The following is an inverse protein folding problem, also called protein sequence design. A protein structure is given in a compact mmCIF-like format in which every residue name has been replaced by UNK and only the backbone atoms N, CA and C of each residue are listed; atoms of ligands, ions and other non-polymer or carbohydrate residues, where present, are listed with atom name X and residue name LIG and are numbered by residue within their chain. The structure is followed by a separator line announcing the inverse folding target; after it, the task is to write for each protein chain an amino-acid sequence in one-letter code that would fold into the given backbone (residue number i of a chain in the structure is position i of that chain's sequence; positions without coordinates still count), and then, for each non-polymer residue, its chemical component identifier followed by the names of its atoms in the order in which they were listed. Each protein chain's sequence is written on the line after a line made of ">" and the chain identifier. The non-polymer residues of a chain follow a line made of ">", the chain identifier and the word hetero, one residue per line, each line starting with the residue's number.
data_IF_881569249125
#
_entry.id   IF_881569249125
#
_cell.length_a   1.000
_cell.length_b   1.000
_cell.length_c   1.000
_cell.angle_alpha   90.00
_cell.angle_beta   90.00
_cell.angle_gamma   90.00
#
_symmetry.space_group_name_H-M   'P 1'
#
loop_
_entity.id
_entity.type
_entity.pdbx_description
1 polymer ?
#
# COMPACT_ATOMS: atom_id res chain seq x y z
N UNK A 1 15.61 -41.62 18.04
CA UNK A 1 14.53 -40.97 16.63
C UNK A 1 13.87 -39.94 17.06
N UNK A 2 14.90 -38.71 16.37
CA UNK A 2 14.75 -37.28 17.26
C UNK A 2 14.37 -36.60 15.49
N UNK A 3 13.06 -36.24 15.58
CA UNK A 3 12.41 -36.18 14.53
C UNK A 3 11.21 -34.77 14.36
N UNK A 4 10.74 -34.53 15.77
CA UNK A 4 9.70 -33.67 15.53
C UNK A 4 9.61 -32.40 16.39
N UNK A 5 11.47 -31.78 16.46
CA UNK A 5 11.35 -30.51 17.22
C UNK A 5 12.22 -29.33 16.42
N UNK A 6 12.32 -29.52 15.07
CA UNK A 6 12.37 -28.47 14.25
C UNK A 6 11.56 -27.61 13.03
N UNK A 7 10.96 -28.32 13.24
CA UNK A 7 9.81 -27.96 12.22
C UNK A 7 8.97 -26.35 12.82
N UNK A 8 9.19 -26.35 13.70
CA UNK A 8 7.97 -24.98 14.83
C UNK A 8 8.86 -23.82 14.85
N UNK A 9 10.82 -23.95 14.63
CA UNK A 9 11.01 -23.05 15.08
C UNK A 9 11.36 -22.04 13.90
N UNK A 10 11.49 -22.75 11.92
CA UNK A 10 11.17 -21.95 11.24
C UNK A 10 10.30 -20.84 10.97
N UNK A 11 9.26 -20.92 11.52
CA UNK A 11 7.78 -20.22 11.29
C UNK A 11 8.21 -18.99 11.83
N UNK A 12 9.28 -19.02 12.90
CA UNK A 12 9.54 -17.57 13.77
C UNK A 12 10.45 -16.33 13.02
N UNK A 13 11.24 -17.26 12.32
CA UNK A 13 12.95 -16.31 11.88
C UNK A 13 12.11 -15.55 10.40
N UNK A 14 11.72 -16.32 9.23
CA UNK A 14 11.09 -15.73 8.36
C UNK A 14 10.21 -14.41 8.46
N UNK A 15 9.74 -14.19 9.63
CA UNK A 15 8.67 -13.23 9.87
C UNK A 15 9.40 -11.63 9.85
N UNK A 16 10.47 -11.78 9.73
CA UNK A 16 11.24 -10.48 10.23
C UNK A 16 12.38 -10.47 8.64
N UNK A 17 12.09 -11.00 7.37
CA UNK A 17 12.68 -10.22 6.60
C UNK A 17 12.38 -9.58 5.52
N UNK A 18 12.64 -8.47 4.91
CA UNK A 18 12.19 -7.74 3.89
C UNK A 18 12.64 -8.17 2.22
N UNK A 19 13.87 -9.09 2.67
CA UNK A 19 14.08 -9.60 1.51
C UNK A 19 13.84 -10.72 1.26
N UNK A 20 13.51 -10.68 -0.28
CA UNK A 20 13.00 -11.94 -1.45
C UNK A 20 13.85 -12.33 -2.30
N UNK A 21 14.16 -13.66 -2.42
CA UNK A 21 14.63 -13.71 -3.74
C UNK A 21 13.44 -13.80 -4.66
N UNK A 22 13.71 -13.46 -6.11
CA UNK A 22 13.06 -13.63 -7.20
C UNK A 22 12.46 -14.70 -7.69
N UNK A 23 12.47 -15.60 -7.37
CA UNK A 23 11.74 -16.72 -7.30
C UNK A 23 10.58 -16.75 -6.49
N UNK A 24 10.47 -16.27 -5.46
CA UNK A 24 10.10 -16.45 -4.10
C UNK A 24 8.87 -15.12 -4.59
N UNK A 25 9.17 -13.82 -4.85
CA UNK A 25 8.51 -13.11 -5.45
C UNK A 25 7.58 -13.50 -6.63
N UNK A 26 7.98 -13.75 -7.60
CA UNK A 26 7.26 -14.32 -8.84
C UNK A 26 6.38 -15.44 -8.25
N UNK A 27 6.77 -16.78 -7.62
CA UNK A 27 6.01 -17.65 -7.35
C UNK A 27 4.85 -17.74 -6.10
N UNK A 28 5.67 -17.52 -5.51
CA UNK A 28 4.86 -17.81 -3.85
C UNK A 28 4.12 -16.00 -2.91
N UNK A 29 4.32 -15.29 -3.83
CA UNK A 29 3.60 -14.10 -3.07
C UNK A 29 1.89 -14.40 -3.09
N UNK A 30 1.75 -13.90 -1.84
CA UNK A 30 0.70 -13.94 -0.60
C UNK A 30 -0.78 -14.08 -2.25
N UNK A 31 -0.66 -12.75 -3.19
CA UNK A 31 -1.46 -12.42 -4.36
C UNK A 31 -1.54 -13.72 -5.12
N UNK A 32 0.03 -14.14 -5.65
CA UNK A 32 -0.42 -14.91 -6.36
C UNK A 32 -0.82 -16.84 -5.93
N UNK A 33 -1.20 -16.94 -4.61
CA UNK A 33 -2.10 -18.08 -3.75
C UNK A 33 -3.20 -17.68 -4.01
N UNK A 34 -3.81 -16.52 -3.94
CA UNK A 34 -5.18 -15.86 -4.00
C UNK A 34 -5.53 -15.96 -5.45
N UNK A 35 -4.99 -16.15 -6.59
CA UNK A 35 -4.92 -16.02 -7.79
C UNK A 35 -4.78 -15.04 -8.92
N UNK A 36 -4.22 -13.96 -8.24
CA UNK A 36 -3.71 -12.88 -9.38
C UNK A 36 -2.18 -13.17 -9.88
N UNK A 37 -2.64 -12.93 -10.99
CA UNK A 37 -1.43 -13.04 -12.39
C UNK A 37 -0.25 -12.17 -12.21
N UNK A 38 0.85 -12.63 -12.25
CA UNK A 38 1.73 -11.94 -12.24
C UNK A 38 1.87 -10.23 -13.19
N UNK A 39 1.58 -10.98 -13.94
CA UNK A 39 0.83 -8.85 -15.47
C UNK A 39 0.08 -8.21 -14.02
N UNK A 40 -1.06 -9.02 -13.71
CA UNK A 40 -2.42 -7.93 -13.18
C UNK A 40 -1.07 -7.43 -11.38
N UNK A 41 -0.30 -8.52 -11.20
CA UNK A 41 0.30 -7.81 -9.49
C UNK A 41 1.24 -6.62 -9.95
N UNK A 42 2.08 -7.08 -11.12
CA UNK A 42 2.51 -6.15 -11.57
C UNK A 42 2.33 -4.51 -11.85
N UNK A 43 1.36 -4.65 -12.44
CA UNK A 43 0.21 -3.64 -13.33
C UNK A 43 -0.23 -2.66 -11.34
N UNK A 44 -0.67 -3.35 -11.01
CA UNK A 44 -1.11 -3.04 -9.39
C UNK A 44 -0.21 -2.25 -8.77
N UNK A 45 1.02 -2.85 -8.64
CA UNK A 45 2.31 -2.49 -8.32
C UNK A 45 2.64 -1.13 -8.70
N UNK A 46 2.15 -0.57 -9.81
CA UNK A 46 3.30 0.35 -10.67
C UNK A 46 1.60 1.37 -10.29
N UNK A 47 0.61 0.75 -10.54
CA UNK A 47 -1.04 1.48 -10.33
C UNK A 47 -0.59 2.51 -8.74
N UNK A 48 -0.43 1.53 -7.62
CA UNK A 48 0.00 2.49 -6.63
C UNK A 48 0.89 3.07 -6.22
N UNK A 49 1.78 2.92 -7.00
CA UNK A 49 2.95 3.75 -6.84
C UNK A 49 3.09 5.04 -7.53
N UNK A 50 1.67 5.35 -8.71
CA UNK A 50 2.10 6.31 -9.30
C UNK A 50 0.90 7.50 -8.10
N UNK A 51 -0.01 6.53 -7.87
CA UNK A 51 -1.02 7.26 -7.01
C UNK A 51 -0.70 7.72 -5.58
N UNK A 52 0.38 7.06 -5.11
CA UNK A 52 0.82 7.24 -3.85
C UNK A 52 1.88 8.74 -4.13
N UNK A 53 2.57 8.65 -5.29
CA UNK A 53 3.34 10.00 -5.85
C UNK A 53 2.16 11.01 -6.11
N UNK A 54 1.08 11.06 -6.96
CA UNK A 54 0.53 12.17 -7.23
C UNK A 54 -0.52 12.48 -5.84
N UNK A 55 -0.93 11.84 -4.89
CA UNK A 55 -1.48 11.91 -4.10
C UNK A 55 -0.20 13.26 -3.07
N UNK A 56 1.08 12.13 -2.68
CA UNK A 56 2.04 13.21 -1.83
C UNK A 56 2.17 14.71 -2.53
N UNK A 57 2.56 14.86 -3.77
CA UNK A 57 2.52 16.15 -4.53
C UNK A 57 1.68 16.71 -4.57
N UNK A 58 0.60 16.60 -4.91
CA UNK A 58 -0.54 17.27 -4.09
C UNK A 58 -0.90 17.68 -2.88
N UNK A 59 -0.63 17.05 -1.87
CA UNK A 59 -0.58 17.23 -0.41
C UNK A 59 0.90 17.74 0.04
N UNK A 60 1.87 17.95 -1.24
CA UNK A 60 3.34 19.21 -0.88
C UNK A 60 4.01 17.92 0.34
N UNK A 61 4.03 16.60 0.17
CA UNK A 61 4.71 15.96 0.97
C UNK A 61 6.39 15.54 0.62
N UNK A 62 7.18 15.84 1.27
CA UNK A 62 8.70 15.67 1.31
C UNK A 62 9.05 14.52 0.40
N UNK A 63 9.67 14.32 -0.49
CA UNK A 63 9.78 12.92 -1.38
C UNK A 63 10.42 11.75 -0.12
N UNK A 64 11.33 11.86 0.78
CA UNK A 64 10.74 11.05 1.71
C UNK A 64 9.99 10.62 2.17
N UNK A 65 9.07 11.31 2.30
CA UNK A 65 7.42 10.89 2.48
C UNK A 65 7.07 10.01 2.01
N UNK A 66 7.05 10.43 0.79
CA UNK A 66 6.58 9.44 -0.57
C UNK A 66 7.35 8.06 -0.40
N UNK A 67 8.32 8.62 -0.81
CA UNK A 67 9.35 7.17 -0.77
C UNK A 67 9.20 5.81 0.24
N UNK A 68 8.97 6.47 1.78
CA UNK A 68 7.93 5.64 2.66
C UNK A 68 6.98 5.05 2.41
N UNK A 69 5.65 5.96 1.86
CA UNK A 69 4.47 5.44 1.91
C UNK A 69 4.95 4.19 0.22
N UNK A 70 5.66 4.56 -0.43
CA UNK A 70 5.48 3.63 -1.58
C UNK A 70 6.34 1.88 -0.85
N UNK A 71 7.38 2.13 0.13
CA UNK A 71 7.67 0.99 0.58
C UNK A 71 6.85 0.39 1.52
N UNK A 72 6.47 1.20 2.23
CA UNK A 72 5.02 0.54 3.18
C UNK A 72 3.84 -0.43 2.66
N UNK A 73 3.35 0.46 1.33
CA UNK A 73 2.97 -0.69 0.54
C UNK A 73 3.74 -1.48 0.20
N UNK A 74 4.79 -1.78 -0.71
CA UNK A 74 5.54 -2.57 -1.12
C UNK A 74 5.55 -3.77 -0.15
N UNK A 75 5.91 -3.56 0.91
CA UNK A 75 6.37 -4.43 2.24
C UNK A 75 4.88 -5.06 2.35
N UNK A 76 3.70 -4.24 3.15
CA UNK A 76 2.33 -4.82 2.77
C UNK A 76 1.58 -6.12 1.87
N UNK A 77 2.14 -5.61 1.03
CA UNK A 77 1.90 -6.88 -0.09
C UNK A 77 2.78 -7.88 -0.46
N UNK A 78 4.14 -8.05 0.31
CA UNK A 78 4.91 -9.10 0.23
C UNK A 78 4.42 -10.35 1.28
N UNK A 79 3.02 -9.83 2.16
CA UNK A 79 2.80 -10.60 3.19
C UNK A 79 1.10 -10.59 3.07
N UNK A 80 0.56 -9.27 2.60
CA UNK A 80 -0.79 -9.44 2.09
C UNK A 80 -1.14 -9.51 0.71
N UNK A 81 -2.46 -10.28 0.11
CA UNK A 81 -3.09 -10.46 -0.73
C UNK A 81 -3.74 -9.20 -1.28
N UNK A 82 -3.44 -8.61 -2.81
CA UNK A 82 -4.14 -7.69 -3.50
C UNK A 82 -5.21 -8.03 -3.78
N UNK A 83 -5.77 -9.41 -3.80
CA UNK A 83 -7.27 -10.02 -3.89
C UNK A 83 -8.26 -9.63 -2.73
N UNK A 84 -7.45 -9.82 -1.56
CA UNK A 84 -8.25 -9.05 -0.18
C UNK A 84 -8.57 -7.97 0.65
N UNK A 85 -7.29 -7.36 0.02
CA UNK A 85 -7.06 -5.64 0.05
C UNK A 85 -6.67 -4.92 -0.97
N UNK A 86 -7.84 -3.84 -0.99
CA UNK A 86 -8.16 -3.03 -1.73
C UNK A 86 -7.04 -2.24 -1.97
N UNK A 87 -5.96 -2.09 -3.03
CA UNK A 87 -4.75 -1.19 -3.24
C UNK A 87 -4.76 0.40 -3.08
N UNK A 88 -5.90 0.80 -3.17
CA UNK A 88 -6.86 2.34 -3.18
C UNK A 88 -6.09 2.65 -1.76
N UNK A 89 -6.51 1.95 -0.78
CA UNK A 89 -7.43 1.79 0.74
C UNK A 89 -5.94 2.07 1.25
N UNK A 90 -4.94 0.76 1.13
CA UNK A 90 -3.91 0.68 1.35
C UNK A 90 -3.12 1.60 1.43
N UNK A 91 -2.65 2.02 -0.11
CA UNK A 91 -1.94 3.16 -0.35
C UNK A 91 -2.30 4.38 0.64
N UNK A 92 -3.76 4.56 0.45
CA UNK A 92 -4.16 5.90 1.62
C UNK A 92 -3.62 5.99 2.92
N UNK A 93 -4.04 4.95 3.71
CA UNK A 93 -3.42 4.61 4.80
C UNK A 93 -1.59 4.96 5.02
N UNK A 94 -0.97 3.89 3.86
CA UNK A 94 0.32 3.98 3.72
C UNK A 94 0.93 5.72 4.28
N UNK A 95 -0.02 6.52 3.12
CA UNK A 95 0.54 7.81 3.14
C UNK A 95 0.34 8.09 4.15
N UNK A 96 -1.14 8.19 4.87
CA UNK A 96 -0.97 8.62 6.28
C UNK A 96 0.29 8.39 7.28
N UNK A 97 0.40 6.96 7.36
CA UNK A 97 1.07 6.66 8.24
C UNK A 97 2.99 7.00 7.62
N UNK A 98 3.57 7.02 6.27
CA UNK A 98 4.71 7.48 6.27
C UNK A 98 4.41 9.34 6.95
N UNK A 99 3.36 10.33 6.52
CA UNK A 99 3.34 11.28 6.89
C UNK A 99 3.58 11.31 8.66
N UNK A 100 3.01 10.49 9.80
CA UNK A 100 3.71 10.44 10.86
C UNK A 100 5.29 10.15 11.05
N UNK A 101 5.21 9.19 10.57
CA UNK A 101 6.85 8.54 10.33
C UNK A 101 7.80 9.58 10.05
N UNK A 102 7.85 10.22 9.17
CA UNK A 102 8.91 11.68 8.89
C UNK A 102 8.67 12.45 9.40
N UNK A 103 7.56 12.41 10.54
CA UNK A 103 7.37 14.32 10.89
C UNK A 103 7.29 15.78 10.19
N UNK A 104 6.25 14.88 9.08
CA UNK A 104 5.51 15.73 8.09
C UNK A 104 4.17 15.60 8.48
N UNK A 105 3.24 16.84 9.43
CA UNK A 105 2.03 16.25 9.72
C UNK A 105 1.01 16.32 8.78
N UNK A 106 0.48 15.54 8.55
CA UNK A 106 -0.46 15.87 7.66
C UNK A 106 -2.24 15.11 7.94
N UNK A 107 -2.95 16.44 8.11
CA UNK A 107 -4.25 15.73 8.80
C UNK A 107 -5.25 14.89 7.95
N UNK A 108 -5.52 13.67 8.64
CA UNK A 108 -6.25 12.18 7.93
C UNK A 108 -7.17 13.06 6.46
N UNK A 109 -8.34 14.15 7.30
CA UNK A 109 -9.26 14.46 6.56
C UNK A 109 -8.63 15.02 4.97
N UNK A 110 -7.44 15.41 5.32
CA UNK A 110 -6.89 15.93 3.94
C UNK A 110 -6.22 14.97 3.18
N UNK A 111 -5.57 13.51 3.96
CA UNK A 111 -5.44 12.50 3.11
C UNK A 111 -6.58 12.27 2.32
N UNK A 112 -7.35 11.85 2.72
CA UNK A 112 -8.72 11.37 2.37
C UNK A 112 -9.50 12.55 1.61
N UNK A 113 -9.59 13.22 1.14
CA UNK A 113 -10.46 14.11 0.30
C UNK A 113 -9.15 14.20 -1.11
N UNK A 114 -7.78 14.64 -0.61
CA UNK A 114 -6.86 14.54 -1.85
C UNK A 114 -6.68 12.93 -2.96
N UNK A 115 -6.61 12.09 -1.56
CA UNK A 115 -6.58 10.79 -2.34
C UNK A 115 -8.27 10.19 -3.14
N UNK A 116 -9.16 10.79 -2.52
CA UNK A 116 -10.67 10.56 -3.18
C UNK A 116 -10.18 11.77 -4.58
N UNK A 117 -10.30 12.54 -4.36
CA UNK A 117 -10.19 13.30 -5.44
C UNK A 117 -8.96 12.89 -6.36
N UNK A 118 -8.12 12.33 -5.99
CA UNK A 118 -7.09 11.57 -7.61
C UNK A 118 -7.51 10.29 -7.94
N UNK A 119 -8.14 9.38 -7.24
CA UNK A 119 -9.35 8.41 -7.41
C UNK A 119 -10.42 8.56 -8.85
N UNK A 120 -10.99 9.30 -8.62
CA UNK A 120 -12.03 9.79 -9.26
C UNK A 120 -12.08 10.83 -9.80
N UNK A 121 -10.81 11.49 -10.57
CA UNK A 121 -10.35 12.84 -11.40
C UNK A 121 -11.05 12.64 -12.36
N UNK A 122 -11.50 11.88 -12.83
CA UNK A 122 -12.65 11.52 -14.78
C UNK A 122 -13.66 11.43 -14.50
N UNK A 123 -14.54 11.31 -12.85
CA UNK A 123 -15.26 11.53 -12.82
C UNK A 123 -16.39 13.37 -12.21
N UNK A 124 -17.00 13.88 -13.48
CA UNK A 124 -17.10 15.10 -12.87
C UNK A 124 -18.25 15.09 -12.01
N UNK A 125 -18.84 13.88 -11.61
CA UNK A 125 -20.10 14.07 -10.23
C UNK A 125 -19.46 14.62 -9.15
N UNK A 126 -18.08 13.55 -8.59
CA UNK A 126 -17.29 13.73 -7.72
C UNK A 126 -17.27 14.76 -6.43
N UNK A 127 -16.71 16.44 -7.13
CA UNK A 127 -16.14 17.32 -7.11
C UNK A 127 -17.06 17.88 -6.14
N UNK A 128 -18.71 17.61 -6.16
CA UNK A 128 -20.33 18.29 -5.20
C UNK A 128 -20.42 17.41 -3.69
N UNK A 129 -19.59 16.22 -3.87
CA UNK A 129 -19.69 15.16 -2.65
C UNK A 129 -18.74 15.04 -1.25
N UNK A 130 -17.74 15.75 -2.02
CA UNK A 130 -16.43 16.26 -0.86
C UNK A 130 -16.51 18.10 0.29
N UNK A 131 -17.41 18.45 -1.00
CA UNK A 131 -17.87 19.99 0.18
C UNK A 131 -19.40 19.93 1.23
N UNK A 132 -19.87 18.83 0.52
CA UNK A 132 -21.14 18.29 1.13
C UNK A 132 -21.61 18.46 2.76
N UNK A 133 -20.25 17.76 2.89
CA UNK A 133 -19.93 16.76 4.46
C UNK A 133 -19.22 17.80 5.48
N UNK A 134 -19.11 19.07 5.18
CA UNK A 134 -18.20 20.20 5.99
C UNK A 134 -19.47 21.32 6.73
N UNK A 135 -20.80 20.73 6.45
CA UNK A 135 -21.81 22.03 6.63
C UNK A 135 -22.75 21.19 7.88
N UNK A 136 -22.40 20.19 8.84
CA UNK A 136 -23.32 20.09 9.99
C UNK A 136 -22.31 19.99 10.86
#
# INVERSE_FOLDING_TARGET
>A
MDGESQTSKLSCEHMYSWYFTREELEKFSPSRKDGITEIMESEIRQLYCSFIRDVGIRLKLPQMTIATAIMFCHRFYLYQSLAKNGWQTIATVCIFLASKVEDTPCPLDQVIRVAYGTMYRRDPATARRIHQKTTT
#
